data_IF_346105956734
#
_entry.id   IF_346105956734
#
_cell.length_a   1.000
_cell.length_b   1.000
_cell.length_c   1.000
_cell.angle_alpha   90.00
_cell.angle_beta   90.00
_cell.angle_gamma   90.00
#
_symmetry.space_group_name_H-M   'P 1'
#
loop_
_entity.id
_entity.type
_entity.pdbx_description
1 polymer ?
#
# COMPACT_ATOMS: atom_id res chain seq x y z
N UNK A 1 62.72 52.68 -35.72
CA UNK A 1 61.58 51.76 -36.36
C UNK A 1 61.30 50.56 -35.30
N UNK A 2 60.05 51.32 -34.33
CA UNK A 2 59.86 50.21 -32.85
C UNK A 2 58.77 49.17 -33.10
N UNK A 3 58.62 48.09 -33.09
CA UNK A 3 57.40 47.56 -32.82
C UNK A 3 57.04 47.15 -31.73
N UNK A 4 55.51 47.59 -31.50
CA UNK A 4 54.89 47.72 -30.00
C UNK A 4 54.41 46.10 -30.24
N UNK A 5 54.33 45.66 -29.47
CA UNK A 5 54.25 43.70 -28.97
C UNK A 5 52.81 43.97 -27.86
N UNK A 6 51.57 44.41 -28.51
CA UNK A 6 50.27 44.11 -27.89
C UNK A 6 49.89 43.07 -27.09
N UNK A 7 50.39 42.43 -25.61
CA UNK A 7 49.62 41.46 -25.24
C UNK A 7 48.47 41.69 -24.33
N UNK A 8 48.03 40.91 -24.89
CA UNK A 8 46.46 40.73 -24.99
C UNK A 8 46.14 39.51 -23.32
N UNK A 9 45.84 39.75 -22.18
CA UNK A 9 45.86 39.75 -21.37
C UNK A 9 44.21 38.46 -21.38
N UNK A 10 43.49 37.32 -21.32
CA UNK A 10 42.68 36.81 -21.86
C UNK A 10 42.11 36.21 -19.99
N UNK A 11 41.32 36.95 -19.40
CA UNK A 11 41.52 36.52 -17.98
C UNK A 11 39.81 35.56 -18.23
N UNK A 12 40.26 34.52 -18.14
CA UNK A 12 39.36 33.09 -18.08
C UNK A 12 38.40 33.27 -16.54
N UNK A 13 37.18 34.00 -16.46
CA UNK A 13 36.37 33.91 -15.58
C UNK A 13 36.03 32.53 -15.28
N UNK A 14 36.24 31.86 -14.40
CA UNK A 14 36.26 30.60 -13.81
C UNK A 14 34.58 31.24 -13.01
N UNK A 15 33.37 30.35 -13.90
CA UNK A 15 31.87 31.62 -13.28
C UNK A 15 31.96 29.72 -12.13
N UNK A 16 31.92 30.16 -11.06
CA UNK A 16 31.94 28.55 -9.78
C UNK A 16 30.73 28.43 -10.31
N UNK A 17 30.17 27.14 -10.80
CA UNK A 17 28.93 26.67 -10.84
C UNK A 17 28.63 26.07 -9.14
N UNK A 18 28.15 26.90 -8.93
CA UNK A 18 27.37 26.25 -7.13
C UNK A 18 26.42 25.75 -7.68
N UNK A 19 26.24 24.36 -8.05
CA UNK A 19 24.84 23.81 -7.65
C UNK A 19 23.56 24.39 -5.93
N UNK A 20 23.08 25.14 -7.33
CA UNK A 20 21.93 25.46 -6.10
C UNK A 20 20.98 24.41 -5.23
N UNK A 21 21.68 23.93 -4.15
CA UNK A 21 20.98 22.82 -3.10
C UNK A 21 19.72 23.38 -3.36
N UNK A 22 18.62 22.58 -3.98
CA UNK A 22 17.43 22.85 -3.66
C UNK A 22 16.80 23.39 -1.89
N UNK A 23 16.66 24.19 -1.93
CA UNK A 23 16.37 24.07 -0.15
C UNK A 23 15.33 23.19 0.29
N UNK A 24 16.03 22.45 1.30
CA UNK A 24 15.21 21.26 1.80
C UNK A 24 14.18 22.09 2.68
N UNK A 25 12.91 21.88 1.86
CA UNK A 25 11.47 22.28 2.77
C UNK A 25 11.86 22.42 3.80
N UNK A 26 11.22 23.14 4.75
CA UNK A 26 11.19 22.81 6.16
C UNK A 26 9.61 21.51 6.78
N UNK A 27 9.66 21.22 7.65
CA UNK A 27 8.41 19.71 7.86
C UNK A 27 7.29 21.09 8.01
N UNK A 28 7.55 21.99 8.46
CA UNK A 28 6.42 23.11 8.72
C UNK A 28 5.93 23.47 7.41
N UNK A 29 6.53 23.58 6.43
CA UNK A 29 6.19 23.71 5.07
C UNK A 29 5.35 23.00 4.51
N UNK A 30 6.10 21.72 4.56
CA UNK A 30 5.46 20.26 4.16
C UNK A 30 4.31 20.22 4.79
N UNK A 31 4.23 20.49 6.20
CA UNK A 31 2.68 20.10 6.77
C UNK A 31 1.75 21.14 6.29
N UNK A 32 1.71 23.12 6.03
CA UNK A 32 1.28 23.83 5.28
C UNK A 32 0.90 22.94 4.08
N UNK A 33 1.38 22.70 3.54
CA UNK A 33 1.08 22.54 1.54
C UNK A 33 0.31 21.29 1.86
N UNK A 34 0.31 20.00 2.79
CA UNK A 34 -0.40 19.03 2.89
C UNK A 34 -1.87 19.41 3.85
N UNK A 35 -1.78 20.65 4.66
CA UNK A 35 -3.17 21.07 4.72
C UNK A 35 -3.66 21.98 3.89
N UNK A 36 -2.97 22.71 2.96
CA UNK A 36 -3.34 23.37 1.91
C UNK A 36 -4.43 22.31 0.62
N UNK A 37 -3.36 21.30 0.67
CA UNK A 37 -4.01 20.26 -0.51
C UNK A 37 -5.18 19.67 -0.14
N UNK A 38 -5.10 19.17 1.10
CA UNK A 38 -6.12 18.38 1.70
C UNK A 38 -7.12 19.38 1.66
N UNK A 39 -7.40 20.35 1.86
CA UNK A 39 -8.49 21.42 2.28
C UNK A 39 -8.58 21.64 0.72
N UNK A 40 -8.26 21.79 -0.43
CA UNK A 40 -7.93 22.07 -1.97
C UNK A 40 -9.23 20.72 -2.07
N UNK A 41 -8.58 19.18 -2.31
CA UNK A 41 -8.82 18.14 -2.10
C UNK A 41 -10.04 17.84 -1.35
N UNK A 42 -10.95 18.70 -0.83
CA UNK A 42 -12.27 18.76 -0.15
C UNK A 42 -12.16 17.55 0.80
N UNK A 43 -10.73 17.23 1.71
CA UNK A 43 -10.81 15.61 2.67
C UNK A 43 -11.28 16.58 3.86
N UNK A 44 -12.16 15.10 3.97
CA UNK A 44 -13.23 15.71 5.48
C UNK A 44 -12.33 15.32 6.60
N UNK A 45 -11.12 14.53 6.73
CA UNK A 45 -10.44 14.93 8.05
C UNK A 45 -8.75 14.57 6.89
N UNK A 46 -8.07 15.25 8.22
CA UNK A 46 -6.41 15.06 7.41
C UNK A 46 -5.88 15.55 9.02
N UNK A 47 -5.30 13.66 8.98
CA UNK A 47 -4.41 13.87 10.53
C UNK A 47 -3.31 12.98 10.61
N UNK A 48 -1.93 13.58 11.02
CA UNK A 48 -0.83 13.16 10.68
C UNK A 48 -0.36 13.34 12.35
N UNK A 49 0.02 12.29 12.75
CA UNK A 49 0.69 11.93 14.31
C UNK A 49 2.02 11.82 13.99
N UNK A 50 3.14 12.06 14.94
CA UNK A 50 4.13 11.17 14.85
C UNK A 50 4.50 10.75 16.70
N UNK A 51 4.51 9.58 16.71
CA UNK A 51 4.84 8.78 17.95
C UNK A 51 3.19 9.27 18.74
N UNK A 52 2.25 8.82 18.15
CA UNK A 52 1.21 8.95 18.27
C UNK A 52 0.57 10.79 19.02
N UNK A 53 1.63 11.58 18.95
CA UNK A 53 1.18 13.08 19.18
C UNK A 53 1.17 13.90 17.88
N UNK A 54 0.06 14.52 17.49
CA UNK A 54 -0.55 15.03 16.27
C UNK A 54 0.31 16.20 16.20
N UNK A 55 0.91 16.47 14.47
CA UNK A 55 1.22 17.02 14.06
C UNK A 55 0.35 18.08 13.11
N UNK A 56 -0.73 17.63 12.63
CA UNK A 56 -1.40 17.77 12.10
C UNK A 56 -3.06 17.33 12.14
N UNK A 57 -4.12 18.47 12.76
CA UNK A 57 -5.37 17.47 13.06
C UNK A 57 -6.76 18.06 12.15
N UNK A 58 -6.48 18.19 11.34
CA UNK A 58 -7.82 18.67 10.67
C UNK A 58 -8.59 18.30 10.16
N UNK A 59 -10.20 17.85 10.55
CA UNK A 59 -11.24 17.10 10.48
C UNK A 59 -12.18 18.16 11.18
N UNK A 60 -13.52 17.90 9.82
CA UNK A 60 -14.26 18.68 9.63
C UNK A 60 -16.19 17.86 10.59
N UNK A 61 -15.44 16.13 10.61
CA UNK A 61 -16.28 15.40 11.52
C UNK A 61 -15.47 14.56 12.08
N UNK A 62 -15.90 14.00 13.54
CA UNK A 62 -15.55 12.54 14.32
C UNK A 62 -16.78 11.65 14.14
N UNK A 63 -17.45 11.60 13.11
CA UNK A 63 -18.54 10.60 12.75
C UNK A 63 -17.38 9.07 11.70
N UNK A 64 -17.80 8.15 11.84
CA UNK A 64 -16.76 7.33 10.95
C UNK A 64 -17.22 7.34 9.31
N UNK A 65 -16.18 7.61 8.65
CA UNK A 65 -16.01 7.68 7.65
C UNK A 65 -16.04 6.30 6.69
N UNK A 66 -16.85 5.92 5.74
CA UNK A 66 -17.03 4.74 4.74
C UNK A 66 -14.96 4.77 4.25
N UNK A 67 -14.32 3.37 4.80
CA UNK A 67 -12.99 3.08 4.46
C UNK A 67 -12.52 2.82 3.21
N UNK A 68 -13.58 2.42 2.20
CA UNK A 68 -13.79 2.08 0.84
C UNK A 68 -13.18 0.53 0.75
N UNK A 69 -11.83 0.89 0.34
CA UNK A 69 -10.81 -0.67 0.33
C UNK A 69 -9.62 -0.58 1.07
N UNK A 70 -9.60 0.14 2.01
CA UNK A 70 -8.74 0.56 2.87
C UNK A 70 -9.30 -0.49 3.89
N UNK A 71 -10.83 -1.08 3.97
CA UNK A 71 -11.45 -2.36 4.43
C UNK A 71 -10.57 -3.61 4.47
N UNK A 72 -9.93 -3.75 3.53
CA UNK A 72 -9.47 -4.98 3.17
C UNK A 72 -7.98 -5.13 3.85
N UNK A 73 -6.94 -3.91 4.58
CA UNK A 73 -6.15 -4.23 5.40
C UNK A 73 -6.19 -4.45 6.79
N UNK A 74 -7.23 -4.16 6.79
CA UNK A 74 -7.83 -4.42 8.33
C UNK A 74 -8.53 -5.89 8.55
N UNK A 75 -8.80 -6.57 7.01
CA UNK A 75 -9.10 -8.27 7.40
C UNK A 75 -7.70 -8.71 7.46
N UNK A 76 -6.80 -8.16 6.77
CA UNK A 76 -5.60 -9.23 6.98
C UNK A 76 -4.95 -8.92 8.13
N UNK A 77 -5.36 -8.05 9.35
CA UNK A 77 -5.35 -7.79 10.85
C UNK A 77 -6.07 -8.96 11.55
N UNK A 78 -7.24 -9.26 11.21
CA UNK A 78 -8.14 -10.50 11.50
C UNK A 78 -7.50 -11.42 11.03
N UNK A 79 -6.80 -11.41 10.33
CA UNK A 79 -6.42 -13.18 9.40
C UNK A 79 -4.77 -13.42 10.97
N UNK A 80 -4.51 -11.85 10.83
CA UNK A 80 -3.12 -12.08 11.48
C UNK A 80 -3.63 -12.64 12.80
N UNK A 81 -4.54 -12.14 13.45
CA UNK A 81 -5.36 -12.42 14.87
C UNK A 81 -5.55 -13.73 14.87
N UNK A 82 -5.98 -14.70 13.79
CA UNK A 82 -6.11 -15.68 13.46
C UNK A 82 -5.18 -16.75 13.77
N UNK A 83 -3.47 -16.42 13.64
CA UNK A 83 -2.40 -16.75 13.54
C UNK A 83 -1.86 -17.00 14.72
N UNK A 84 -2.09 -16.15 15.65
CA UNK A 84 -1.19 -15.53 17.10
C UNK A 84 -2.44 -16.20 17.70
N UNK A 85 -4.11 -16.46 17.68
CA UNK A 85 -5.00 -17.40 18.52
C UNK A 85 -5.02 -18.79 18.26
N UNK A 86 -4.29 -19.11 17.26
CA UNK A 86 -3.68 -20.34 17.07
C UNK A 86 -5.05 -21.25 16.46
N UNK A 87 -6.23 -20.55 15.97
CA UNK A 87 -7.32 -21.05 14.67
C UNK A 87 -7.05 -20.98 13.61
N UNK A 88 -5.77 -20.45 13.00
CA UNK A 88 -4.91 -20.42 11.55
C UNK A 88 -3.73 -20.88 11.57
N UNK A 89 -3.62 -22.25 11.69
CA UNK A 89 -2.10 -22.63 11.51
C UNK A 89 -1.13 -22.37 10.47
N UNK A 90 -1.05 -21.94 9.39
CA UNK A 90 0.04 -21.15 8.61
C UNK A 90 -1.44 -20.36 7.05
N UNK A 91 -0.62 -19.45 6.73
CA UNK A 91 -1.49 -18.34 5.55
C UNK A 91 -1.54 -19.65 4.21
N UNK A 92 -0.33 -20.64 4.40
CA UNK A 92 0.06 -21.60 3.43
C UNK A 92 -1.15 -22.72 3.75
N UNK A 93 -2.07 -22.76 4.46
CA UNK A 93 -3.11 -23.64 5.21
C UNK A 93 -3.93 -23.38 3.47
N UNK A 94 -4.93 -24.20 2.83
CA UNK A 94 -5.17 -24.33 1.76
C UNK A 94 -6.79 -24.19 2.01
N UNK A 95 -7.52 -22.95 1.14
CA UNK A 95 -8.81 -22.74 1.62
C UNK A 95 -9.43 -24.25 1.82
N UNK A 96 -9.35 -25.14 0.75
CA UNK A 96 -9.79 -26.14 1.05
C UNK A 96 -10.22 -27.12 2.35
N UNK A 97 -9.60 -26.41 2.80
CA UNK A 97 -9.45 -26.91 4.48
C UNK A 97 -10.61 -26.73 5.00
N UNK A 98 -10.99 -25.33 4.72
CA UNK A 98 -11.73 -24.65 5.66
C UNK A 98 -13.15 -24.87 4.73
N UNK A 99 -13.55 -24.64 3.31
CA UNK A 99 -14.07 -25.02 2.40
C UNK A 99 -14.28 -25.68 1.59
N UNK A 100 -14.55 -27.39 2.02
CA UNK A 100 -14.49 -28.58 1.32
C UNK A 100 -15.04 -28.47 -0.01
N UNK A 101 -15.73 -27.66 -0.45
CA UNK A 101 -16.07 -27.32 -1.82
C UNK A 101 -15.03 -27.44 -3.19
N UNK A 102 -14.31 -26.56 -2.56
CA UNK A 102 -12.75 -26.32 -3.15
C UNK A 102 -11.84 -27.71 -3.27
N UNK A 103 -12.10 -28.80 -2.51
CA UNK A 103 -11.29 -30.06 -3.03
C UNK A 103 -11.16 -30.16 -4.20
N UNK A 104 -11.65 -29.73 -5.10
CA UNK A 104 -11.48 -29.39 -6.68
C UNK A 104 -10.75 -29.11 -7.64
N UNK A 105 -10.27 -29.71 -8.43
CA UNK A 105 -9.89 -28.68 -9.57
C UNK A 105 -8.53 -27.93 -8.55
N UNK A 106 -8.23 -26.68 -9.67
CA UNK A 106 -7.19 -25.74 -8.90
C UNK A 106 -7.66 -25.04 -7.89
N UNK A 107 -9.06 -24.59 -7.32
CA UNK A 107 -9.56 -24.35 -6.02
C UNK A 107 -8.59 -24.79 -5.02
N UNK A 108 -8.39 -25.98 -4.86
CA UNK A 108 -8.07 -27.46 -4.04
C UNK A 108 -6.60 -26.27 -3.59
N UNK A 109 -5.79 -25.79 -4.59
CA UNK A 109 -4.38 -25.32 -4.57
C UNK A 109 -4.19 -23.87 -3.86
N UNK A 110 -5.69 -22.89 -4.09
CA UNK A 110 -5.40 -21.76 -3.34
C UNK A 110 -5.17 -21.73 -1.84
N UNK A 111 -4.46 -20.59 -1.52
CA UNK A 111 -3.74 -20.68 0.03
C UNK A 111 -4.48 -19.52 0.43
N UNK A 112 -4.67 -19.41 1.86
CA UNK A 112 -5.21 -17.73 2.65
C UNK A 112 -4.52 -16.73 1.94
N UNK A 113 -2.74 -17.31 2.14
CA UNK A 113 -1.70 -16.46 1.97
C UNK A 113 -2.59 -15.75 -0.02
N UNK A 114 -2.63 -16.89 -0.59
CA UNK A 114 -3.35 -16.54 -2.01
C UNK A 114 -4.48 -15.37 -2.50
N UNK A 115 -5.39 -15.41 -1.07
CA UNK A 115 -6.23 -14.68 -1.20
C UNK A 115 -5.98 -13.28 -1.01
N UNK A 116 -5.13 -13.50 0.56
CA UNK A 116 -4.51 -11.66 0.81
C UNK A 116 -3.59 -11.15 0.11
N UNK A 117 -2.66 -12.15 -0.48
CA UNK A 117 -1.67 -11.34 -1.68
C UNK A 117 -2.49 -10.86 -3.11
N UNK A 118 -3.50 -11.55 -2.99
CA UNK A 118 -3.95 -10.70 -4.40
C UNK A 118 -3.73 -12.01 -5.50
N UNK A 119 -3.31 -13.38 -5.84
CA UNK A 119 -2.70 -14.04 -6.14
C UNK A 119 -3.81 -15.76 -6.56
N UNK A 120 -4.86 -15.68 -6.44
CA UNK A 120 -5.52 -16.21 -6.29
C UNK A 120 -5.81 -17.04 -7.72
N UNK A 121 -6.15 -16.51 -8.10
CA UNK A 121 -6.28 -16.37 -9.86
C UNK A 121 -7.76 -16.74 -10.13
N UNK A 122 -8.63 -16.26 -9.19
CA UNK A 122 -10.23 -16.09 -9.05
C UNK A 122 -10.60 -15.33 -10.12
N UNK A 123 -11.34 -15.72 -11.09
CA UNK A 123 -12.45 -14.53 -12.07
C UNK A 123 -12.17 -13.40 -10.99
N UNK A 124 -12.17 -12.12 -12.01
CA UNK A 124 -12.79 -10.83 -11.38
C UNK A 124 -12.62 -9.96 -12.60
N UNK A 125 -14.05 -9.16 -11.63
CA UNK A 125 -14.17 -7.70 -12.55
C UNK A 125 -13.95 -6.58 -12.62
N UNK A 126 -14.08 -5.71 -13.47
CA UNK A 126 -13.46 -4.59 -13.53
C UNK A 126 -14.06 -3.83 -12.61
N UNK A 127 -15.69 -3.43 -12.78
CA UNK A 127 -16.27 -3.01 -12.05
C UNK A 127 -17.42 -4.19 -11.00
N UNK A 128 -16.50 -4.18 -9.66
CA UNK A 128 -17.30 -4.52 -8.88
C UNK A 128 -18.72 -4.17 -8.04
N UNK A 129 -18.96 -3.16 -8.74
CA UNK A 129 -19.87 -2.37 -8.31
C UNK A 129 -21.35 -3.39 -8.89
N UNK A 130 -21.36 -3.94 -10.23
CA UNK A 130 -22.38 -4.46 -10.88
C UNK A 130 -22.78 -5.66 -10.33
N UNK A 131 -20.94 -6.63 -10.14
CA UNK A 131 -21.79 -7.93 -9.45
C UNK A 131 -21.93 -7.94 -8.04
N UNK A 132 -21.36 -7.28 -7.23
CA UNK A 132 -21.80 -6.90 -5.69
C UNK A 132 -23.23 -6.78 -5.28
N UNK A 133 -23.70 -5.39 -6.24
CA UNK A 133 -25.12 -5.10 -5.90
C UNK A 133 -25.70 -6.39 -6.02
N UNK A 134 -25.97 -7.25 -7.13
CA UNK A 134 -27.03 -7.82 -7.28
C UNK A 134 -26.59 -9.37 -6.32
N UNK A 135 -25.36 -9.43 -5.74
CA UNK A 135 -25.19 -10.70 -4.86
C UNK A 135 -25.72 -10.76 -3.81
N UNK A 136 -27.03 -11.41 -3.50
CA UNK A 136 -27.13 -12.13 -1.99
C UNK A 136 -26.18 -12.44 -0.84
N UNK A 137 -25.07 -13.01 -1.07
CA UNK A 137 -24.24 -13.69 -0.47
C UNK A 137 -22.81 -13.64 -0.87
N UNK A 138 -22.06 -12.92 -0.61
CA UNK A 138 -20.66 -12.66 -1.25
C UNK A 138 -19.76 -13.78 -0.98
N UNK A 139 -19.57 -14.01 -0.08
CA UNK A 139 -18.66 -15.82 0.16
C UNK A 139 -19.25 -16.99 -0.97
N UNK A 140 -20.31 -17.07 -1.06
CA UNK A 140 -20.82 -17.53 -2.23
C UNK A 140 -20.30 -17.52 -3.37
N UNK A 141 -20.90 -16.24 -3.60
CA UNK A 141 -20.21 -15.81 -4.92
C UNK A 141 -18.86 -16.19 -5.35
N UNK A 142 -18.00 -15.40 -4.06
CA UNK A 142 -16.25 -16.15 -4.18
C UNK A 142 -15.96 -17.39 -4.25
N UNK A 143 -16.61 -18.45 -3.64
CA UNK A 143 -16.65 -19.61 -3.79
C UNK A 143 -17.33 -20.38 -5.34
N UNK A 144 -17.78 -19.89 -5.94
CA UNK A 144 -18.60 -19.70 -7.07
C UNK A 144 -17.63 -19.43 -8.37
N UNK A 145 -16.84 -18.72 -8.12
CA UNK A 145 -16.03 -17.67 -8.71
C UNK A 145 -14.95 -18.89 -9.60
N UNK A 146 -14.68 -18.54 -11.11
CA UNK A 146 -14.25 -19.29 -11.92
C UNK A 146 -12.50 -19.09 -11.49
N UNK A 147 -11.71 -20.29 -11.75
CA UNK A 147 -9.96 -19.88 -12.22
C UNK A 147 -9.71 -19.41 -13.40
N UNK A 148 -9.30 -18.16 -13.24
CA UNK A 148 -9.16 -17.52 -14.61
C UNK A 148 -7.24 -17.18 -15.01
N UNK A 149 -6.69 -17.57 -14.35
CA UNK A 149 -4.92 -17.87 -13.72
C UNK A 149 -4.57 -18.93 -12.85
N UNK A 150 -3.57 -19.31 -13.38
CA UNK A 150 -2.84 -20.72 -12.23
C UNK A 150 -2.74 -19.72 -10.75
N UNK A 151 -3.53 -20.70 -9.47
CA UNK A 151 -3.60 -20.09 -8.31
C UNK A 151 -1.58 -19.74 -8.02
N UNK A 152 -1.26 -18.58 -7.40
CA UNK A 152 -0.04 -18.02 -7.15
C UNK A 152 0.71 -17.52 -7.94
N UNK A 153 0.63 -17.72 -9.88
CA UNK A 153 1.32 -17.17 -10.63
C UNK A 153 1.74 -15.79 -10.63
N UNK A 154 0.20 -14.75 -10.48
CA UNK A 154 0.10 -13.73 -11.02
C UNK A 154 -0.89 -13.06 -9.90
N UNK A 155 0.22 -11.64 -9.46
CA UNK A 155 -1.16 -10.20 -9.05
C UNK A 155 -2.19 -10.00 -9.64
N UNK A 156 -3.32 -10.27 -9.66
CA UNK A 156 -4.52 -9.76 -9.50
C UNK A 156 -5.37 -8.95 -8.45
N UNK A 157 -5.47 -7.86 -8.41
CA UNK A 157 -6.56 -7.16 -7.40
C UNK A 157 -7.97 -7.92 -7.38
N UNK A 158 -8.51 -8.50 -6.20
CA UNK A 158 -9.72 -9.18 -6.51
C UNK A 158 -10.63 -8.80 -5.22
N UNK A 159 -11.30 -8.30 -6.21
CA UNK A 159 -12.90 -8.10 -4.16
C UNK A 159 -13.39 -9.82 -4.35
N UNK A 160 -13.14 -10.67 -5.13
CA UNK A 160 -14.34 -11.42 -4.55
C UNK A 160 -13.43 -12.71 -3.75
N UNK A 161 -11.73 -12.75 -3.84
CA UNK A 161 -11.00 -13.11 -2.82
C UNK A 161 -10.93 -13.02 -1.71
N UNK A 162 -11.00 -11.14 -1.48
CA UNK A 162 -11.36 -10.75 -0.18
C UNK A 162 -12.66 -10.85 0.22
N UNK A 163 -13.82 -11.12 -0.35
CA UNK A 163 -14.96 -10.74 0.53
C UNK A 163 -15.29 -12.55 0.97
N UNK A 164 -14.20 -13.72 0.47
CA UNK A 164 -14.45 -14.76 1.20
C UNK A 164 -13.50 -14.70 2.63
N UNK A 165 -12.88 -13.96 2.82
CA UNK A 165 -12.12 -13.86 4.01
C UNK A 165 -13.11 -13.43 5.41
N UNK A 166 -14.41 -13.07 5.50
CA UNK A 166 -14.89 -12.90 6.33
C UNK A 166 -15.82 -14.19 6.62
N UNK A 167 -15.82 -14.69 5.93
CA UNK A 167 -16.92 -16.49 5.95
C UNK A 167 -15.66 -17.07 6.47
N UNK A 168 -14.03 -17.04 6.15
CA UNK A 168 -13.07 -17.54 6.68
C UNK A 168 -13.45 -17.79 7.96
N UNK A 169 -12.79 -16.11 8.41
CA UNK A 169 -12.52 -16.20 9.80
C UNK A 169 -13.64 -16.01 11.11
N UNK A 170 -15.14 -16.17 9.88
CA UNK A 170 -16.14 -16.56 10.81
C UNK A 170 -16.55 -18.06 11.11
N UNK A 171 -15.79 -19.13 10.23
CA UNK A 171 -15.84 -20.31 10.61
C UNK A 171 -14.58 -20.48 11.39
N UNK A 172 -13.35 -20.12 11.33
CA UNK A 172 -11.85 -20.48 12.01
C UNK A 172 -12.19 -19.69 13.45
N UNK A 173 -12.75 -18.47 13.54
CA UNK A 173 -12.79 -17.85 14.83
C UNK A 173 -14.38 -18.17 15.83
N UNK A 174 -15.43 -18.79 15.23
CA UNK A 174 -16.61 -19.40 15.65
C UNK A 174 -17.60 -18.46 15.86
N UNK A 175 -17.73 -17.27 15.13
CA UNK A 175 -18.52 -16.03 15.56
C UNK A 175 -17.86 -14.86 13.92
N UNK A 176 -18.84 -13.79 13.40
CA UNK A 176 -18.83 -12.99 12.57
C UNK A 176 -17.45 -11.88 12.74
N UNK A 177 -17.25 -12.05 11.65
CA UNK A 177 -15.57 -10.88 11.70
C UNK A 177 -15.76 -9.64 12.37
N UNK A 178 -17.05 -8.77 12.74
CA UNK A 178 -16.89 -7.88 13.20
C UNK A 178 -17.14 -8.14 14.60
N UNK A 179 -17.75 -8.75 15.03
CA UNK A 179 -17.31 -9.63 16.66
C UNK A 179 -16.24 -10.05 17.25
N UNK A 180 -15.74 -10.26 15.99
CA UNK A 180 -14.50 -10.87 16.41
C UNK A 180 -13.88 -9.63 16.74
N UNK A 181 -13.34 -8.90 15.24
CA UNK A 181 -12.54 -7.26 15.68
C UNK A 181 -12.99 -7.03 16.85
N UNK A 182 -14.08 -6.15 16.84
CA UNK A 182 -14.50 -5.83 18.22
C UNK A 182 -13.91 -6.59 19.35
N UNK A 183 -14.08 -7.55 19.90
CA UNK A 183 -13.65 -8.42 20.81
C UNK A 183 -12.13 -7.80 20.85
N UNK A 184 -11.24 -8.38 19.96
CA UNK A 184 -9.72 -8.76 19.92
C UNK A 184 -8.81 -7.47 19.28
N UNK A 185 -9.45 -6.38 18.37
CA UNK A 185 -9.07 -5.20 17.89
C UNK A 185 -9.58 -3.90 18.82
N UNK A 186 -10.92 -3.71 18.35
CA UNK A 186 -11.78 -2.19 18.23
C UNK A 186 -11.88 -1.90 20.00
N UNK A 187 -12.36 -2.69 20.52
CA UNK A 187 -12.28 -2.25 21.87
C UNK A 187 -11.02 -2.76 22.50
N UNK A 188 -10.15 -3.18 22.34
CA UNK A 188 -8.61 -2.59 22.87
C UNK A 188 -8.22 -1.39 22.82
N UNK A 189 -8.63 -1.09 21.30
CA UNK A 189 -8.00 0.12 21.12
C UNK A 189 -8.60 1.36 21.00
N UNK A 190 -10.06 1.37 22.12
CA UNK A 190 -10.80 2.14 21.85
C UNK A 190 -12.10 2.71 21.40
N UNK A 191 -11.57 1.56 20.36
CA UNK A 191 -12.48 1.93 19.03
C UNK A 191 -13.89 1.53 19.42
N UNK A 192 -14.75 2.72 19.55
CA UNK A 192 -16.34 2.08 20.13
C UNK A 192 -17.57 2.54 19.00
N UNK A 193 -17.01 3.39 18.37
CA UNK A 193 -18.38 3.75 17.44
C UNK A 193 -17.76 3.32 15.58
N UNK A 194 -18.02 2.34 14.79
CA UNK A 194 -18.01 2.23 14.05
C UNK A 194 -18.99 1.61 12.92
N UNK A 195 -19.18 1.52 11.65
CA UNK A 195 -20.59 1.04 11.09
C UNK A 195 -19.47 -0.16 10.26
N UNK A 196 -20.22 -1.56 9.82
CA UNK A 196 -19.81 -2.79 8.85
C UNK A 196 -21.09 -2.42 7.94
N UNK A 197 -20.52 -2.53 6.33
CA UNK A 197 -21.83 -3.12 5.27
C UNK A 197 -21.78 -4.16 5.22
N UNK A 198 -22.95 -5.34 5.56
CA UNK A 198 -23.01 -6.50 5.31
C UNK A 198 -24.07 -7.08 4.09
N UNK A 199 -23.51 -7.74 3.45
CA UNK A 199 -24.18 -8.66 2.59
C UNK A 199 -26.17 -8.69 2.74
N UNK A 200 -27.28 -9.40 2.18
CA UNK A 200 -28.14 -9.88 2.65
C UNK A 200 -28.23 -10.91 3.35
N UNK A 201 -27.02 -12.04 3.04
CA UNK A 201 -27.00 -12.92 4.08
C UNK A 201 -26.44 -12.35 6.00
N UNK A 202 -26.10 -11.30 5.93
CA UNK A 202 -25.83 -11.00 7.14
C UNK A 202 -24.33 -11.04 7.65
N UNK A 203 -23.24 -11.57 6.16
CA UNK A 203 -21.84 -11.00 6.01
C UNK A 203 -21.47 -9.77 6.43
N UNK A 204 -20.39 -8.82 6.95
CA UNK A 204 -19.45 -8.00 6.34
C UNK A 204 -18.88 -8.09 5.30
N UNK A 205 -18.70 -7.39 4.45
CA UNK A 205 -18.08 -7.11 3.22
C UNK A 205 -16.77 -6.95 3.20
N UNK A 206 -15.50 -8.13 2.76
CA UNK A 206 -14.04 -7.95 3.23
C UNK A 206 -13.61 -7.04 2.71
N UNK A 207 -13.66 -6.75 1.08
CA UNK A 207 -13.34 -6.03 0.13
C UNK A 207 -13.48 -4.17 0.47
N UNK A 208 -14.71 -3.86 1.22
CA UNK A 208 -15.23 -2.70 1.28
C UNK A 208 -15.84 -2.61 3.05
N UNK A 209 -16.45 -1.12 3.04
CA UNK A 209 -17.67 -1.40 3.93
C UNK A 209 -17.60 -1.21 5.41
N UNK A 210 -16.31 -1.38 6.02
CA UNK A 210 -15.91 -0.67 7.49
C UNK A 210 -16.05 0.48 7.52
N UNK A 211 -16.31 1.33 8.12
CA UNK A 211 -16.83 2.84 7.97
C UNK A 211 -16.02 3.21 9.60
N UNK A 212 -14.66 4.03 9.93
CA UNK A 212 -13.99 4.67 10.89
C UNK A 212 -13.95 5.91 10.59
N UNK A 213 -13.62 6.61 12.27
CA UNK A 213 -13.38 7.84 12.35
C UNK A 213 -11.88 7.99 12.33
N UNK A 214 -10.86 9.33 11.89
CA UNK A 214 -9.82 8.99 11.06
C UNK A 214 -9.34 9.02 12.20
N UNK A 215 -9.45 9.27 13.49
CA UNK A 215 -8.49 8.71 14.67
C UNK A 215 -8.19 7.34 15.56
N UNK A 216 -9.57 6.73 15.19
CA UNK A 216 -9.95 5.32 15.14
C UNK A 216 -8.73 4.57 14.05
N UNK A 217 -9.08 5.13 12.81
CA UNK A 217 -8.00 4.43 11.82
C UNK A 217 -6.65 4.89 12.25
N UNK A 218 -6.00 5.90 13.05
CA UNK A 218 -4.93 6.37 12.93
C UNK A 218 -4.13 5.69 14.24
N UNK A 219 -5.45 5.15 15.05
CA UNK A 219 -5.09 3.83 16.03
C UNK A 219 -4.88 2.93 15.96
N UNK A 220 -5.43 2.21 14.43
CA UNK A 220 -4.72 0.99 13.82
C UNK A 220 -3.17 1.30 13.46
N UNK A 221 -3.50 2.27 12.40
CA UNK A 221 -2.05 2.97 12.08
C UNK A 221 -0.90 2.49 13.34
N UNK A 222 -0.98 3.44 14.65
CA UNK A 222 0.20 3.42 15.34
C UNK A 222 0.33 1.73 16.22
N UNK A 223 -0.81 0.97 16.00
CA UNK A 223 -0.83 -0.20 16.69
C UNK A 223 0.35 -0.87 15.21
N UNK A 224 0.20 -0.50 14.00
CA UNK A 224 1.25 -1.14 12.71
C UNK A 224 2.63 -1.01 13.47
N UNK A 225 3.09 0.72 13.36
CA UNK A 225 3.71 1.44 13.89
C UNK A 225 4.45 0.74 15.48
N UNK A 226 3.80 -0.03 16.38
CA UNK A 226 4.37 -0.20 17.34
C UNK A 226 4.09 -1.98 17.47
N UNK A 227 4.27 -2.42 16.70
CA UNK A 227 4.79 -4.06 16.12
C UNK A 227 3.67 -4.98 16.93
N UNK A 228 2.56 -4.20 16.96
CA UNK A 228 1.13 -4.93 17.77
C UNK A 228 1.24 -4.35 19.30
N UNK A 229 1.44 -3.78 19.73
CA UNK A 229 1.85 -2.88 21.09
C UNK A 229 0.53 -2.08 20.97
N UNK A 230 -0.39 -1.83 21.84
CA UNK A 230 -1.34 -0.84 22.08
C UNK A 230 -0.57 0.15 22.97
N UNK A 231 -1.27 1.60 23.05
CA UNK A 231 -0.89 2.56 23.90
C UNK A 231 -0.79 2.56 25.55
N UNK A 232 -1.69 1.47 25.56
CA UNK A 232 -1.54 1.02 27.18
C UNK A 232 -0.25 0.15 27.52
N UNK A 233 0.41 -0.63 26.73
CA UNK A 233 0.95 -0.99 26.97
C UNK A 233 0.71 -2.75 26.37
N UNK A 234 -0.27 -3.14 26.10
CA UNK A 234 -0.93 -4.39 25.75
C UNK A 234 -0.62 -4.81 24.70
N UNK A 235 -0.18 -6.14 24.39
CA UNK A 235 0.24 -7.09 23.29
C UNK A 235 -1.20 -7.14 22.58
N UNK A 236 -1.57 -6.52 21.64
CA UNK A 236 -2.55 -7.58 20.82
C UNK A 236 -2.72 -7.95 20.03
N UNK A 237 -1.43 -8.60 19.15
CA UNK A 237 -0.81 -8.84 18.14
C UNK A 237 0.46 -8.94 18.28
N UNK A 238 1.13 -10.15 18.18
CA UNK A 238 2.49 -10.31 17.46
C UNK A 238 3.33 -9.83 16.93
N UNK A 239 4.62 -9.47 16.65
CA UNK A 239 5.47 -8.60 16.17
C UNK A 239 5.23 -9.36 14.76
N UNK A 240 5.72 -10.86 15.02
CA UNK A 240 4.95 -11.26 13.64
C UNK A 240 4.12 -11.52 12.71
N UNK A 241 3.18 -11.23 13.37
CA UNK A 241 2.03 -11.27 12.90
C UNK A 241 1.71 -9.67 11.80
N UNK A 242 2.35 -8.49 13.02
CA UNK A 242 2.25 -7.39 12.14
C UNK A 242 3.29 -7.40 11.11
N UNK A 243 4.77 -7.83 11.29
CA UNK A 243 5.70 -8.08 9.93
C UNK A 243 5.48 -8.44 8.67
N UNK A 244 4.24 -9.77 8.79
CA UNK A 244 3.68 -10.52 7.62
C UNK A 244 2.62 -9.70 6.89
N UNK A 245 2.15 -8.66 7.32
CA UNK A 245 1.37 -7.52 6.82
C UNK A 245 2.16 -7.14 5.93
N UNK A 246 3.33 -6.25 6.16
CA UNK A 246 4.19 -5.78 5.02
C UNK A 246 5.42 -6.19 4.60
N UNK A 247 5.60 -7.99 4.71
CA UNK A 247 6.33 -8.46 3.49
C UNK A 247 5.72 -8.83 2.15
N UNK A 248 6.88 -8.29 1.33
CA UNK A 248 6.84 -8.56 -0.08
C UNK A 248 6.06 -10.03 -0.62
N UNK A 249 5.26 -9.68 -1.26
CA UNK A 249 4.81 -10.78 -2.22
C UNK A 249 5.34 -11.09 -3.24
N UNK A 250 5.26 -12.69 -3.34
CA UNK A 250 6.37 -13.64 -4.38
C UNK A 250 6.22 -12.54 -5.93
N UNK A 251 4.65 -11.82 -5.92
CA UNK A 251 4.29 -11.71 -7.36
C UNK A 251 3.89 -10.16 -7.82
N UNK A 252 4.37 -9.61 -6.19
CA UNK A 252 4.38 -8.37 -6.48
C UNK A 252 5.17 -7.50 -5.38
N UNK A 253 6.04 -6.66 -5.70
CA UNK A 253 6.91 -6.05 -4.70
C UNK A 253 5.99 -4.72 -4.18
N UNK A 254 4.82 -4.60 -5.25
CA UNK A 254 4.32 -3.48 -4.23
C UNK A 254 3.35 -3.60 -3.29
N UNK A 255 2.87 -5.02 -2.71
CA UNK A 255 2.04 -5.50 -1.74
C UNK A 255 2.81 -6.57 -1.24
N UNK A 256 1.68 -6.28 0.52
CA UNK A 256 2.07 -7.21 1.35
C UNK A 256 0.62 -8.06 1.87
N UNK A 257 0.51 -8.37 2.97
CA UNK A 257 -1.07 -9.06 3.07
C UNK A 257 -1.91 -7.77 2.83
N UNK A 258 -2.50 -7.52 1.81
CA UNK A 258 -4.13 -6.45 1.90
C UNK A 258 -3.09 -4.85 1.98
N UNK A 259 -1.83 -5.04 2.30
CA UNK A 259 -1.07 -3.56 2.74
C UNK A 259 -0.12 -3.17 1.66
N UNK A 260 -0.52 -1.96 0.89
CA UNK A 260 0.83 -1.62 0.19
C UNK A 260 1.98 -1.00 0.52
N UNK A 261 2.92 -1.63 -0.70
CA UNK A 261 4.10 -1.06 -0.09
C UNK A 261 4.56 0.49 -0.87
N UNK A 262 4.96 1.32 -0.56
CA UNK A 262 5.33 2.62 -0.54
C UNK A 262 6.88 2.89 -0.57
N UNK A 263 7.45 2.79 -2.22
CA UNK A 263 8.91 2.86 -2.08
C UNK A 263 8.89 4.25 -1.84
N UNK A 264 10.25 4.73 -1.23
CA UNK A 264 10.57 6.32 -0.99
C UNK A 264 10.68 6.71 -2.34
N UNK A 265 11.22 6.75 -3.63
CA UNK A 265 10.34 7.38 -4.94
C UNK A 265 10.48 6.15 -6.13
N UNK A 266 9.61 6.63 -6.89
CA UNK A 266 9.92 6.39 -8.37
C UNK A 266 9.68 6.59 -9.15
N UNK A 267 10.27 6.50 -10.82
CA UNK A 267 10.55 6.77 -11.71
C UNK A 267 9.91 5.92 -12.66
N UNK A 268 9.08 6.28 -13.86
CA UNK A 268 8.49 5.77 -14.93
C UNK A 268 8.95 6.57 -16.20
N UNK A 269 10.13 5.28 -16.92
CA UNK A 269 10.59 6.52 -18.31
C UNK A 269 10.10 5.30 -19.51
N UNK A 270 9.79 5.96 -20.61
CA UNK A 270 9.18 5.09 -21.57
C UNK A 270 10.18 4.21 -22.21
N UNK A 271 9.58 3.32 -22.56
CA UNK A 271 10.96 2.31 -23.26
C UNK A 271 10.66 2.75 -24.79
N UNK A 272 11.52 2.79 -24.94
CA UNK A 272 12.08 2.82 -26.86
C UNK A 272 11.67 1.99 -27.63
N UNK A 273 11.00 0.54 -27.49
CA UNK A 273 10.22 0.26 -28.07
C UNK A 273 8.14 0.12 -27.69
N UNK A 274 8.20 1.04 -26.93
CA UNK A 274 6.57 1.28 -26.71
C UNK A 274 6.13 1.52 -27.91
N UNK A 275 6.72 2.82 -29.05
CA UNK A 275 5.61 2.91 -30.03
C UNK A 275 5.51 2.14 -30.72
N UNK A 276 6.57 0.72 -31.08
CA UNK A 276 6.43 -0.58 -31.80
C UNK A 276 5.24 -1.66 -31.07
N UNK A 277 5.19 -1.12 -29.93
CA UNK A 277 4.23 -2.56 -29.11
C UNK A 277 3.02 -1.51 -29.21
N UNK A 278 2.56 -0.20 -28.95
CA UNK A 278 1.20 0.37 -28.83
C UNK A 278 0.64 0.30 -30.45
N UNK A 279 1.31 0.21 -31.41
CA UNK A 279 1.08 -0.04 -33.01
C UNK A 279 0.61 -1.42 -33.19
N UNK A 280 1.73 -2.21 -32.83
CA UNK A 280 1.10 -3.62 -32.84
C UNK A 280 -0.21 -4.25 -32.12
N UNK A 281 -0.35 -3.39 -31.21
CA UNK A 281 -1.72 -3.66 -30.36
C UNK A 281 -2.77 -3.19 -30.81
N UNK A 282 -2.56 -2.18 -32.17
CA UNK A 282 -3.49 -1.31 -32.95
C UNK A 282 -3.88 0.05 -31.52
N UNK A 283 -3.80 0.70 -30.92
CA UNK A 283 -4.03 1.33 -29.97
C UNK A 283 -3.70 3.03 -30.95
N UNK A 284 -4.91 3.31 -30.54
CA UNK A 284 -5.37 4.52 -31.45
C UNK A 284 -4.01 5.42 -31.42
N UNK A 285 -4.21 6.52 -32.20
CA UNK A 285 -3.14 7.41 -33.01
C UNK A 285 -2.98 8.60 -31.62
N UNK A 286 -4.40 9.07 -31.13
CA UNK A 286 -5.19 9.88 -30.23
C UNK A 286 -4.10 9.08 -29.27
N UNK A 287 -4.33 8.05 -28.43
CA UNK A 287 -3.68 7.60 -27.16
C UNK A 287 -2.22 7.27 -27.50
N UNK A 288 -1.86 6.94 -28.39
CA UNK A 288 -0.32 6.83 -29.16
C UNK A 288 0.56 8.33 -29.01
N UNK A 289 0.00 9.61 -29.22
CA UNK A 289 0.53 10.49 -29.44
C UNK A 289 0.66 11.20 -27.86
N UNK A 290 -0.35 11.06 -26.97
CA UNK A 290 -0.21 10.86 -25.85
C UNK A 290 0.50 10.51 -24.71
N UNK A 291 0.78 9.34 -24.82
CA UNK A 291 2.04 8.36 -24.24
C UNK A 291 3.15 8.41 -25.02
N UNK A 292 3.33 8.76 -25.98
CA UNK A 292 4.80 9.54 -26.95
C UNK A 292 5.50 10.74 -26.65
N UNK A 293 4.24 11.62 -26.48
CA UNK A 293 4.30 13.45 -25.95
C UNK A 293 5.51 12.98 -24.33
N UNK A 294 5.56 12.01 -24.46
CA UNK A 294 6.25 11.41 -22.52
C UNK A 294 7.56 11.00 -23.24
N UNK A 295 7.99 10.99 -24.38
CA UNK A 295 9.16 10.41 -24.56
C UNK A 295 10.67 10.85 -24.26
N UNK A 296 10.88 11.57 -23.74
CA UNK A 296 12.00 12.78 -23.17
C UNK A 296 11.42 12.56 -21.37
N UNK A 297 10.15 12.39 -21.00
CA UNK A 297 9.83 12.62 -19.55
C UNK A 297 10.05 11.53 -18.85
N UNK A 298 10.46 11.72 -17.72
CA UNK A 298 10.29 11.01 -16.79
C UNK A 298 9.47 11.15 -14.99
N UNK A 299 8.76 10.15 -15.53
CA UNK A 299 7.61 10.81 -14.36
C UNK A 299 8.19 10.35 -12.80
N UNK A 300 7.62 11.29 -11.90
CA UNK A 300 8.01 11.13 -10.00
C UNK A 300 7.00 9.92 -9.96
N UNK A 301 5.99 9.32 -10.24
CA UNK A 301 4.82 8.47 -9.76
C UNK A 301 4.19 8.07 -10.73
N UNK A 302 3.10 6.65 -10.67
CA UNK A 302 2.33 6.36 -11.67
C UNK A 302 1.29 7.22 -11.64
N UNK A 303 0.88 7.97 -10.67
CA UNK A 303 0.10 9.52 -10.66
C UNK A 303 0.26 10.37 -11.42
N UNK A 304 1.34 11.07 -11.56
CA UNK A 304 1.92 11.70 -12.50
C UNK A 304 1.78 11.30 -13.92
N UNK A 305 2.44 10.40 -14.19
CA UNK A 305 1.71 9.47 -15.61
C UNK A 305 0.16 9.40 -15.97
N UNK A 306 -0.54 9.38 -14.94
CA UNK A 306 -1.71 9.07 -15.06
C UNK A 306 -2.04 10.90 -15.14
N UNK A 307 -1.96 11.51 -14.28
CA UNK A 307 -2.09 13.31 -14.67
C UNK A 307 -1.56 13.78 -15.93
N UNK A 308 -0.64 13.48 -16.60
CA UNK A 308 -0.34 13.75 -17.63
C UNK A 308 -1.09 12.96 -18.82
N UNK A 309 -1.51 12.09 -19.12
CA UNK A 309 -2.91 11.94 -19.61
C UNK A 309 -3.55 12.30 -19.29
N UNK A 310 -4.43 12.11 -18.59
CA UNK A 310 -5.46 13.73 -18.18
C UNK A 310 -5.40 14.83 -19.15
N UNK A 311 -3.71 15.32 -18.80
CA UNK A 311 -3.83 16.51 -19.43
C UNK A 311 -3.79 16.33 -20.81
N UNK A 312 -3.01 15.43 -21.51
CA UNK A 312 -3.26 15.60 -22.69
C UNK A 312 -4.43 15.39 -23.58
N UNK A 313 -5.37 14.26 -22.51
CA UNK A 313 -6.83 13.54 -23.53
C UNK A 313 -8.07 14.25 -23.18
N UNK A 314 -7.96 15.20 -21.54
CA UNK A 314 -9.10 15.58 -21.24
C UNK A 314 -9.52 14.36 -20.51
N UNK A 315 -11.03 14.12 -20.33
CA UNK A 315 -11.74 13.78 -19.64
C UNK A 315 -12.52 11.61 -20.44
N UNK A 316 -11.84 12.35 -21.81
CA UNK A 316 -11.57 10.71 -22.08
C UNK A 316 -10.74 9.71 -21.95
N UNK A 317 -9.76 10.47 -20.74
CA UNK A 317 -8.28 9.76 -20.88
C UNK A 317 -8.60 8.61 -20.43
N UNK A 318 -9.85 8.14 -19.50
CA UNK A 318 -9.65 6.82 -18.60
C UNK A 318 -10.83 5.33 -19.37
N UNK A 319 -11.44 6.23 -20.38
CA UNK A 319 -12.24 5.36 -21.35
C UNK A 319 -10.92 5.02 -22.12
N UNK A 320 -10.24 5.51 -22.60
CA UNK A 320 -9.52 5.19 -23.65
C UNK A 320 -8.17 4.00 -23.03
N UNK A 321 -8.20 4.67 -22.04
CA UNK A 321 -6.71 3.78 -20.88
C UNK A 321 -7.62 2.79 -21.28
N UNK A 322 -8.66 2.56 -20.51
CA UNK A 322 -9.56 1.18 -20.03
C UNK A 322 -9.35 0.43 -21.31
N UNK A 323 -9.76 0.79 -22.34
CA UNK A 323 -10.50 0.03 -23.53
C UNK A 323 -9.34 -0.19 -24.63
N UNK A 324 -8.42 0.68 -24.54
CA UNK A 324 -7.11 0.59 -25.67
C UNK A 324 -6.00 0.21 -25.22
N UNK A 325 -5.42 0.17 -23.62
CA UNK A 325 -4.53 0.01 -22.95
C UNK A 325 -4.56 -1.43 -22.30
N UNK A 326 -5.40 -1.42 -21.09
CA UNK A 326 -5.91 -2.75 -20.50
C UNK A 326 -6.70 -3.66 -21.11
N UNK A 327 -8.09 -3.20 -21.48
CA UNK A 327 -8.41 -3.93 -22.56
C UNK A 327 -8.27 -4.68 -23.85
N UNK A 328 -7.03 -4.49 -24.61
CA UNK A 328 -5.69 -5.12 -25.13
C UNK A 328 -5.21 -5.55 -24.48
N UNK A 329 -4.76 -5.82 -23.36
CA UNK A 329 -4.02 -6.89 -22.36
C UNK A 329 -2.47 -5.73 -22.03
N UNK A 330 -2.17 -4.89 -22.68
CA UNK A 330 -1.28 -4.19 -22.44
C UNK A 330 -1.08 -3.95 -20.92
N UNK A 331 0.01 -3.65 -20.12
CA UNK A 331 0.30 -3.23 -18.36
C UNK A 331 1.35 -1.76 -19.06
N UNK A 332 1.70 -0.70 -17.76
CA UNK A 332 2.12 0.06 -17.68
C UNK A 332 3.38 -0.50 -18.01
N UNK A 333 4.30 -1.40 -17.40
CA UNK A 333 5.28 -2.19 -17.90
C UNK A 333 6.04 -2.37 -19.13
N UNK A 334 4.84 -2.66 -20.22
CA UNK A 334 4.97 -2.90 -21.35
C UNK A 334 5.42 -1.69 -22.41
N UNK A 335 4.83 -0.69 -21.55
CA UNK A 335 4.75 0.83 -21.94
C UNK A 335 6.32 1.51 -21.17
N UNK A 336 6.72 1.23 -20.31
CA UNK A 336 7.47 1.88 -19.34
C UNK A 336 8.22 1.33 -18.22
N UNK A 337 9.59 2.25 -18.42
CA UNK A 337 10.32 1.09 -17.33
C UNK A 337 10.31 1.67 -15.89
N UNK A 338 9.88 0.96 -15.26
CA UNK A 338 9.99 1.55 -13.73
C UNK A 338 11.34 1.25 -13.14
N UNK A 339 11.54 2.11 -12.24
CA UNK A 339 12.74 2.16 -11.28
C UNK A 339 11.87 2.84 -9.73
N UNK A 340 12.43 2.49 -8.79
CA UNK A 340 12.18 2.81 -7.72
C UNK A 340 13.37 2.33 -6.37
N UNK A 341 12.94 3.29 -5.29
CA UNK A 341 14.05 3.06 -4.30
C UNK A 341 13.42 2.03 -3.27
N UNK A 342 13.90 2.52 -1.90
CA UNK A 342 13.96 1.07 -1.01
C UNK A 342 12.23 1.56 -0.64
N UNK A 343 11.29 0.57 0.21
CA UNK A 343 10.03 0.67 0.86
C UNK A 343 10.64 1.76 1.97
N UNK A 344 9.85 2.75 2.24
CA UNK A 344 9.60 3.51 3.08
C UNK A 344 8.18 3.90 4.06
N UNK A 345 7.62 3.56 3.52
CA UNK A 345 6.07 3.25 4.06
C UNK A 345 5.20 1.95 3.64
N UNK A 346 3.94 1.99 4.60
CA UNK A 346 3.09 1.02 4.25
C UNK A 346 1.85 1.78 4.28
N UNK A 347 0.68 1.35 3.64
CA UNK A 347 -0.65 2.03 3.05
C UNK A 347 -1.83 1.37 3.49
N UNK A 348 -2.88 1.78 3.84
CA UNK A 348 -4.43 1.07 3.51
C UNK A 348 -4.71 1.84 2.56
N UNK A 349 -5.29 1.50 1.39
CA UNK A 349 -5.87 2.93 0.20
C UNK A 349 -7.17 2.33 0.12
N UNK A 350 -8.02 3.49 -0.11
CA UNK A 350 -9.40 2.76 -0.56
C UNK A 350 -9.79 4.03 -1.69
N UNK A 351 -10.75 3.70 -2.45
CA UNK A 351 -11.50 4.72 -3.41
C UNK A 351 -11.81 6.04 -2.68
N UNK A 352 -11.88 7.04 -3.61
CA UNK A 352 -12.15 8.35 -2.94
C UNK A 352 -10.62 9.16 -2.45
N UNK A 353 -9.83 8.08 -2.56
CA UNK A 353 -8.17 8.40 -1.35
C UNK A 353 -9.01 8.10 0.00
N UNK A 354 -9.18 7.62 0.42
CA UNK A 354 -9.25 7.12 1.68
C UNK A 354 -8.13 6.43 2.02
N UNK A 355 -7.14 7.09 2.78
CA UNK A 355 -5.48 6.60 3.21
C UNK A 355 -5.52 6.71 4.85
N UNK A 356 -4.72 5.49 5.09
CA UNK A 356 -3.64 5.40 5.61
C UNK A 356 -2.75 5.15 5.62
N UNK A 357 -1.31 5.73 5.88
CA UNK A 357 0.17 5.59 5.78
C UNK A 357 0.76 5.73 6.70
N UNK A 358 1.44 4.70 7.15
CA UNK A 358 2.48 4.02 8.42
C UNK A 358 3.79 4.42 7.87
N UNK A 359 5.00 5.33 8.14
CA UNK A 359 6.23 5.26 7.89
C UNK A 359 6.82 5.31 8.57
N UNK A 360 7.93 3.67 9.24
CA UNK A 360 8.18 3.13 9.86
C UNK A 360 9.43 4.54 10.69
N UNK A 361 10.29 3.91 10.38
CA UNK A 361 11.59 5.16 10.05
C UNK A 361 11.51 6.54 11.19
N UNK A 362 10.37 7.57 10.45
CA UNK A 362 10.30 8.47 11.29
C UNK A 362 8.87 8.80 11.95
N UNK A 363 8.47 7.40 12.50
CA UNK A 363 6.92 7.14 13.10
C UNK A 363 5.95 7.84 13.41
N UNK A 364 5.72 7.77 11.53
CA UNK A 364 4.65 8.68 11.40
C UNK A 364 3.27 7.77 11.31
N UNK A 365 2.40 8.45 11.54
CA UNK A 365 0.67 7.81 11.03
C UNK A 365 0.13 9.14 10.39
N UNK A 366 -0.10 8.63 9.55
CA UNK A 366 -0.99 9.79 8.54
C UNK A 366 -2.52 9.14 7.77
N UNK A 367 -3.70 9.85 8.25
CA UNK A 367 -4.91 9.55 7.79
C UNK A 367 -5.73 10.66 6.73
N UNK A 368 -6.05 10.41 5.87
CA UNK A 368 -7.12 11.15 5.36
C UNK A 368 -8.49 10.31 4.78
N UNK A 369 -9.46 10.95 5.00
CA UNK A 369 -10.51 10.79 4.80
C UNK A 369 -11.33 11.64 4.17
N UNK A 370 -12.30 11.48 3.14
CA UNK A 370 -13.89 11.95 2.03
C UNK A 370 -14.65 11.25 2.68
N UNK A 371 -15.94 11.71 3.06
CA UNK A 371 -17.03 11.47 2.87
C UNK A 371 -17.39 11.24 1.04
N UNK A 372 -18.13 10.11 0.66
CA UNK A 372 -18.82 10.26 -0.48
C UNK A 372 -19.98 11.38 -0.90
N UNK A 373 -19.97 12.00 -1.59
CA UNK A 373 -21.21 13.45 -1.75
C UNK A 373 -21.80 12.68 -3.68
N UNK A 374 -22.90 12.89 -3.49
CA UNK A 374 -23.16 12.81 -4.90
C UNK A 374 -22.73 13.97 -5.93
N UNK A 375 -21.95 14.88 -5.84
CA UNK A 375 -21.21 16.00 -6.64
C UNK A 375 -20.40 15.21 -7.21
N UNK A 376 -19.71 13.54 -6.91
CA UNK A 376 -18.95 13.02 -7.28
C UNK A 376 -19.52 11.62 -7.90
N UNK A 377 -19.84 12.25 -9.45
CA UNK A 377 -20.63 11.33 -10.55
C UNK A 377 -19.00 10.42 -10.89
N UNK A 378 -18.02 10.65 -10.82
CA UNK A 378 -16.96 9.66 -10.92
C UNK A 378 -16.06 9.97 -9.95
N UNK A 379 -15.87 9.53 -8.95
CA UNK A 379 -14.81 9.75 -7.92
C UNK A 379 -13.24 9.46 -8.55
N UNK A 380 -12.72 10.05 -8.63
CA UNK A 380 -12.01 10.11 -9.08
C UNK A 380 -11.16 10.24 -7.41
N UNK A 381 -9.85 9.87 -6.86
CA UNK A 381 -9.14 10.63 -6.12
C UNK A 381 -8.19 11.33 -5.73
N UNK A 382 -9.12 12.53 -5.36
CA UNK A 382 -8.46 13.90 -5.64
C UNK A 382 -7.10 14.44 -4.98
N UNK A 383 -6.77 13.36 -4.38
CA UNK A 383 -5.68 13.67 -3.09
C UNK A 383 -4.79 12.43 -3.32
N UNK A 384 -4.37 11.87 -4.66
CA UNK A 384 -4.01 10.77 -5.32
C UNK A 384 -2.23 11.27 -4.57
N UNK A 385 -1.89 12.05 -4.26
CA UNK A 385 -0.80 12.71 -4.17
C UNK A 385 -0.05 12.47 -2.24
N UNK A 386 -1.16 12.41 -1.39
CA UNK A 386 -1.30 12.37 -0.31
C UNK A 386 -0.19 11.37 0.42
N UNK A 387 -0.07 9.76 -0.24
CA UNK A 387 1.23 8.97 0.63
C UNK A 387 2.57 9.99 0.02
N UNK A 388 2.94 10.18 -1.04
CA UNK A 388 3.53 10.68 -1.41
C UNK A 388 4.10 11.74 -0.87
N UNK A 389 3.13 12.87 -0.75
CA UNK A 389 3.78 14.08 0.58
C UNK A 389 3.88 13.56 1.92
N UNK A 390 3.74 12.33 2.74
CA UNK A 390 3.75 12.03 3.53
C UNK A 390 5.26 11.44 3.59
N UNK A 391 5.43 10.91 2.78
CA UNK A 391 6.94 10.35 2.44
C UNK A 391 7.97 11.71 2.20
N UNK A 392 7.73 12.68 1.80
CA UNK A 392 8.20 14.30 2.01
C UNK A 392 8.34 14.39 2.76
N UNK A 393 7.16 14.09 4.37
CA UNK A 393 7.29 15.26 5.33
C UNK A 393 7.82 14.48 5.75
N UNK A 394 8.38 12.91 6.03
CA UNK A 394 8.88 12.13 6.66
C UNK A 394 10.79 12.48 6.38
N UNK A 395 11.30 12.66 4.85
CA UNK A 395 12.38 13.09 4.79
C UNK A 395 12.57 14.46 5.02
N UNK A 396 11.63 15.44 5.53
CA UNK A 396 12.16 16.91 5.91
C UNK A 396 12.55 16.56 7.08
N UNK A 397 12.32 15.51 8.02
CA UNK A 397 12.34 15.57 9.32
C UNK A 397 13.89 15.37 9.75
N UNK A 398 14.31 15.57 10.44
CA UNK A 398 15.40 14.75 10.99
C UNK A 398 15.69 13.27 11.21
N UNK A 399 16.50 12.47 10.93
CA UNK A 399 16.09 10.75 11.58
C UNK A 399 16.28 10.78 12.86
N UNK A 400 15.76 9.48 12.84
CA UNK A 400 16.24 9.35 14.74
C UNK A 400 17.35 9.06 14.73
N UNK A 401 17.65 9.74 16.14
CA UNK A 401 19.03 9.35 16.67
C UNK A 401 19.09 8.07 16.80
N UNK A 402 19.76 7.17 16.53
CA UNK A 402 20.11 5.97 16.52
C UNK A 402 20.58 6.00 18.10
N UNK A 403 19.61 4.84 18.61
CA UNK A 403 19.79 4.41 20.31
C UNK A 403 21.40 4.65 20.43
N UNK A 404 21.55 5.39 21.27
CA UNK A 404 23.14 5.43 21.80
C UNK A 404 23.53 4.10 22.75
N UNK A 405 24.06 3.05 21.56
CA UNK A 405 24.77 1.96 22.30
C UNK A 405 25.68 2.24 23.27
N UNK A 406 25.03 2.51 24.49
CA UNK A 406 25.79 2.88 25.66
C UNK A 406 26.40 1.42 25.96
N UNK A 407 27.51 1.31 25.62
CA UNK A 407 28.56 0.21 26.15
C UNK A 407 29.34 0.74 26.98
N UNK A 408 29.28 0.91 27.91
CA UNK A 408 30.90 1.74 28.62
C UNK A 408 31.50 0.35 29.04
N UNK A 409 32.52 1.03 28.19
CA UNK A 409 33.69 -0.52 28.27
C UNK A 409 34.51 -0.53 29.63
N UNK A 410 34.36 -1.70 30.48
CA UNK A 410 35.11 -2.33 31.42
C UNK A 410 35.54 -3.50 30.91
N UNK A 411 36.87 -2.64 30.52
CA UNK A 411 38.06 -4.08 30.07
C UNK A 411 38.22 -4.78 31.60
N UNK A 412 37.91 -5.98 31.50
CA UNK A 412 38.78 -6.95 32.48
C UNK A 412 39.19 -8.11 31.27
N UNK A 413 40.31 -7.82 31.26
CA UNK A 413 41.23 -9.08 30.45
C UNK A 413 41.09 -10.78 30.93
N UNK A 414 39.99 -11.46 30.77
CA UNK A 414 40.13 -13.27 31.22
C UNK A 414 41.16 -13.67 29.81
N UNK A 415 41.73 -14.09 30.07
CA UNK A 415 42.78 -15.32 29.14
C UNK A 415 42.21 -16.62 29.36
N UNK A 416 41.23 -16.91 27.97
CA UNK A 416 40.62 -18.57 28.39
C UNK A 416 41.34 -19.00 27.19
N UNK A 417 42.62 -20.15 27.71
CA UNK A 417 42.86 -21.30 26.70
C UNK A 417 41.83 -22.14 26.32
N UNK A 418 41.17 -22.43 25.17
CA UNK A 418 40.42 -23.22 24.95
C UNK A 418 41.27 -24.16 24.06
N UNK A 419 41.69 -25.58 23.99
CA UNK A 419 42.34 -26.38 23.30
C UNK A 419 40.92 -27.00 22.56
N UNK A 420 41.17 -27.35 21.18
CA UNK A 420 40.11 -27.94 20.40
C UNK A 420 40.86 -29.36 20.60
N UNK A 421 40.26 -29.77 21.11
CA UNK A 421 40.52 -31.44 20.32
C UNK A 421 39.27 -31.87 19.55
N UNK A 422 40.06 -32.24 18.38
CA UNK A 422 39.29 -32.87 17.80
C UNK A 422 38.85 -34.63 17.87
N UNK A 423 37.60 -34.94 17.16
CA UNK A 423 37.66 -36.31 17.48
C UNK A 423 36.57 -36.65 16.19
N UNK A 424 37.18 -36.94 14.75
CA UNK A 424 36.31 -37.80 14.11
C UNK A 424 36.45 -38.69 14.57
N UNK A 425 35.06 -39.71 14.37
CA UNK A 425 34.67 -40.94 13.62
C UNK A 425 33.35 -41.17 12.38
N UNK A 426 33.49 -42.07 12.16
CA UNK A 426 32.90 -41.89 10.37
C UNK A 426 31.66 -43.21 10.84
N UNK A 427 30.12 -43.17 10.79
CA UNK A 427 29.45 -43.94 10.10
C UNK A 427 29.02 -43.89 8.87
N UNK A 428 29.24 -45.82 8.27
CA UNK A 428 29.04 -46.37 7.42
C UNK A 428 27.62 -46.82 7.67
N UNK A 429 26.83 -46.80 6.23
CA UNK A 429 25.68 -47.48 5.81
C UNK A 429 24.34 -46.73 5.91
#
# INVERSE_FOLDING_TARGET
MSAVRHVASVLLAFALYCPFAEARQSPADVLADIERNGRAAHSDAVLIQKDGVPLLDVASTSEPIHLMSATKSIMALAIGLLLDDGKLASLDEPVSAIYPEWRQGQKRDITVRMLLEHTSGLQNVPNAGVELESAPDLVQLALAAEITSVPGSAFSYNNKATNLLPGIIARLAGQPVDAYLEARLFRPLGITRYDWMKDEAGTPLGMAGLSLSARDLAAIGQLMLDGGVAKDGTRLMSEHAISLMTVESAQSADVGLLWWRLPEWERYTLRKDAQRTLRERGVSDRLQHALLAAEDSTFASKSALMAHLSQQLGDDWQPLYATEITGRGLKIADLFQSQRGPVSAYAANGYLGQHLVVVPEQRIVAVRLIQRRESHAFPVDDYATFPAEIIRLAKSMPALAAPATGIGGAQDDVAVHTEIRSTASPIRL
#
